data_IF_691358181013
#
_entry.id   IF_691358181013
#
_cell.length_a   1.000
_cell.length_b   1.000
_cell.length_c   1.000
_cell.angle_alpha   90.00
_cell.angle_beta   90.00
_cell.angle_gamma   90.00
#
_symmetry.space_group_name_H-M   'P 1'
#
loop_
_entity.id
_entity.type
_entity.pdbx_description
1 polymer ?
#
# COMPACT_ATOMS: atom_id res chain seq x y z
N UNK A 1 13.25 0.65 -7.36
CA UNK A 1 12.65 2.15 -8.02
C UNK A 1 12.63 2.98 -7.24
N UNK A 2 12.48 4.48 -7.68
CA UNK A 2 11.71 5.17 -6.65
C UNK A 2 10.43 5.67 -6.93
N UNK A 3 10.12 5.78 -5.55
CA UNK A 3 8.69 6.10 -5.26
C UNK A 3 8.27 7.05 -4.08
N UNK A 4 6.84 7.12 -3.92
CA UNK A 4 6.71 8.19 -2.70
C UNK A 4 6.35 7.43 -1.46
N UNK A 5 6.23 7.68 -0.42
CA UNK A 5 5.61 7.23 0.88
C UNK A 5 3.75 7.65 0.59
N UNK A 6 3.70 8.28 -0.37
CA UNK A 6 2.27 8.32 -0.57
C UNK A 6 1.71 7.04 -1.41
N UNK A 7 2.47 6.70 -2.46
CA UNK A 7 2.41 5.39 -3.64
C UNK A 7 2.35 4.29 -2.93
N UNK A 8 3.46 4.30 -1.63
CA UNK A 8 3.80 3.05 -1.29
C UNK A 8 2.26 2.89 -0.02
N UNK A 9 1.80 3.89 0.36
CA UNK A 9 0.34 3.56 1.80
C UNK A 9 -0.39 3.63 0.92
N UNK A 10 -1.09 3.92 -0.37
CA UNK A 10 -1.69 3.73 -1.18
C UNK A 10 -2.14 2.34 -1.82
N UNK A 11 -1.20 1.85 -2.38
CA UNK A 11 -0.70 0.48 -2.23
C UNK A 11 -1.14 -1.07 -1.67
N UNK A 12 -1.55 -0.76 -0.25
CA UNK A 12 -1.95 -1.43 0.40
C UNK A 12 -2.93 -2.27 0.51
N UNK A 13 -4.44 -1.46 0.07
CA UNK A 13 -5.17 -2.41 -0.43
C UNK A 13 -5.22 -3.25 -1.65
N UNK A 14 -4.62 -3.00 -2.56
CA UNK A 14 -4.65 -3.66 -3.33
C UNK A 14 -3.54 -4.84 -3.36
N UNK A 15 -2.77 -4.76 -1.88
CA UNK A 15 -2.19 -5.83 -1.98
C UNK A 15 -2.65 -7.00 -1.02
N UNK A 16 -3.14 -6.00 -0.10
CA UNK A 16 -4.43 -6.97 0.97
C UNK A 16 -5.27 -7.98 0.10
N UNK A 17 -6.20 -7.32 -1.31
CA UNK A 17 -6.92 -8.22 -2.45
C UNK A 17 -6.16 -9.01 -3.09
N UNK A 18 -4.92 -8.91 -3.38
CA UNK A 18 -4.38 -9.78 -4.12
C UNK A 18 -4.15 -11.16 -2.81
N UNK A 19 -3.66 -10.96 -1.92
CA UNK A 19 -3.53 -11.84 -0.94
C UNK A 19 -4.80 -12.98 -0.36
N UNK A 20 -5.89 -11.72 -0.77
CA UNK A 20 -7.13 -12.62 0.15
C UNK A 20 -7.95 -13.02 -0.65
N UNK A 21 -8.22 -12.29 -2.15
CA UNK A 21 -9.07 -12.60 -3.02
C UNK A 21 -8.57 -13.83 -4.25
N UNK A 22 -7.27 -13.78 -4.39
CA UNK A 22 -6.64 -14.61 -5.13
C UNK A 22 -6.30 -16.23 -4.97
N UNK A 23 -7.33 -17.20 -5.57
CA UNK A 23 -6.91 -18.58 -5.49
C UNK A 23 -6.15 -19.21 -6.19
N UNK A 24 -4.79 -18.90 -5.91
CA UNK A 24 -3.37 -19.24 -6.71
C UNK A 24 -2.82 -20.64 -6.45
N UNK A 25 -2.27 -20.90 -7.16
CA UNK A 25 -1.33 -22.33 -6.58
C UNK A 25 -0.68 -21.88 -5.79
N UNK A 26 0.33 -23.03 -5.01
CA UNK A 26 0.36 -22.58 -3.90
C UNK A 26 2.21 -21.91 -4.41
N UNK A 27 2.77 -22.18 -5.43
CA UNK A 27 4.05 -22.08 -5.99
C UNK A 27 4.05 -20.02 -6.53
N UNK A 28 2.79 -19.46 -6.91
CA UNK A 28 2.53 -18.31 -7.04
C UNK A 28 2.12 -17.87 -5.91
N UNK A 29 1.50 -18.21 -5.04
CA UNK A 29 1.53 -17.62 -2.81
C UNK A 29 2.55 -17.17 -2.50
N UNK A 30 3.66 -17.83 -3.26
CA UNK A 30 5.02 -17.28 -2.20
C UNK A 30 5.99 -16.24 -3.21
N UNK A 31 5.85 -16.27 -3.90
CA UNK A 31 6.23 -14.58 -4.83
C UNK A 31 5.31 -13.80 -3.88
N UNK A 32 4.09 -13.20 -4.24
CA UNK A 32 2.93 -12.83 -3.66
C UNK A 32 3.06 -12.39 -2.24
N UNK A 33 3.29 -13.05 -1.52
CA UNK A 33 4.05 -13.08 0.61
C UNK A 33 5.33 -12.41 0.16
N UNK A 34 6.57 -12.77 -0.32
CA UNK A 34 7.88 -12.50 -0.28
C UNK A 34 7.36 -10.75 -0.68
N UNK A 35 6.91 -10.12 -1.48
CA UNK A 35 6.21 -9.33 -1.80
C UNK A 35 5.49 -8.19 -0.81
N UNK A 36 4.91 -8.98 -0.48
CA UNK A 36 3.92 -8.07 0.37
C UNK A 36 4.23 -8.31 1.75
N UNK A 37 5.43 -9.04 2.56
CA UNK A 37 6.37 -9.18 3.54
C UNK A 37 7.56 -7.53 3.28
N UNK A 38 8.24 -7.71 1.90
CA UNK A 38 8.93 -6.22 2.04
C UNK A 38 8.04 -4.91 1.63
N UNK A 39 6.92 -5.29 0.95
CA UNK A 39 6.00 -3.66 1.21
C UNK A 39 5.79 -3.74 2.95
N UNK A 40 5.27 -4.96 3.51
CA UNK A 40 4.78 -4.61 5.07
C UNK A 40 6.15 -3.86 5.66
N UNK A 41 7.05 -4.53 5.53
CA UNK A 41 8.49 -3.69 6.55
C UNK A 41 8.58 -2.62 6.11
N UNK A 42 8.34 -1.83 4.58
CA UNK A 42 8.18 -0.26 4.40
C UNK A 42 7.47 0.46 5.12
N UNK A 43 6.17 -0.38 4.48
CA UNK A 43 4.98 0.11 5.34
C UNK A 43 4.78 0.14 6.79
N UNK A 44 5.33 -0.32 7.08
CA UNK A 44 5.21 -0.16 8.88
C UNK A 44 6.26 0.94 9.35
N UNK A 45 7.15 1.27 8.68
CA UNK A 45 8.11 2.32 9.22
C UNK A 45 7.25 3.85 8.81
N UNK A 46 6.41 3.80 7.50
CA UNK A 46 5.72 4.54 7.23
C UNK A 46 4.44 5.07 7.96
N UNK A 47 4.04 3.92 8.49
CA UNK A 47 2.88 3.88 9.43
C UNK A 47 3.39 4.39 10.61
N UNK A 48 4.58 4.34 11.51
CA UNK A 48 4.88 4.36 12.61
C UNK A 48 5.34 6.09 12.59
N UNK A 49 5.85 6.44 11.43
CA UNK A 49 6.71 8.01 11.05
C UNK A 49 4.81 9.03 11.44
N UNK A 50 4.10 8.06 10.46
CA UNK A 50 3.00 8.63 10.06
C UNK A 50 1.86 8.76 11.86
N UNK A 51 2.30 8.07 12.58
CA UNK A 51 1.51 7.96 13.96
C UNK A 51 2.08 8.77 15.15
N UNK A 52 3.64 9.14 14.65
CA UNK A 52 4.13 9.78 15.49
C UNK A 52 3.67 11.41 15.26
N UNK A 53 3.33 11.85 14.17
CA UNK A 53 2.86 13.16 13.64
C UNK A 53 1.28 13.38 14.21
N UNK A 54 0.62 12.27 14.04
CA UNK A 54 -0.93 12.37 14.50
C UNK A 54 -0.55 12.23 16.20
N UNK A 55 0.14 11.73 17.02
CA UNK A 55 0.55 11.86 18.15
C UNK A 55 1.18 13.42 18.51
N UNK A 56 1.80 13.80 17.73
CA UNK A 56 2.83 15.23 18.19
C UNK A 56 1.86 16.57 17.94
N UNK A 57 0.87 16.31 17.06
CA UNK A 57 -0.16 17.41 17.00
C UNK A 57 -1.95 16.96 17.29
N UNK A 58 -2.10 16.23 17.29
CA UNK A 58 -3.31 14.95 17.85
C UNK A 58 -3.69 15.69 19.40
N UNK A 59 -4.82 14.89 19.73
CA UNK A 59 -5.20 14.80 21.27
C UNK A 59 -5.80 13.51 21.22
N UNK A 60 -5.21 12.92 22.10
CA UNK A 60 -5.97 11.48 22.69
C UNK A 60 -7.05 11.42 23.52
N UNK A 61 -8.19 10.67 22.72
CA UNK A 61 -9.78 10.70 23.72
C UNK A 61 -9.61 9.20 23.23
N UNK A 62 -10.29 8.39 24.82
CA UNK A 62 -10.66 7.24 24.57
C UNK A 62 -9.33 5.83 23.37
N UNK A 63 -8.34 5.71 23.79
CA UNK A 63 -7.40 5.55 22.91
C UNK A 63 -6.99 5.49 21.63
N UNK A 64 -7.63 6.50 21.02
CA UNK A 64 -7.68 7.19 19.99
C UNK A 64 -6.90 8.72 19.76
N UNK A 65 -5.94 8.83 18.72
CA UNK A 65 -5.26 9.75 18.78
C UNK A 65 -6.06 10.89 17.26
N UNK A 66 -6.82 11.86 17.59
CA UNK A 66 -7.37 12.66 16.46
C UNK A 66 -6.49 14.29 16.08
N UNK A 67 -6.63 14.27 15.36
CA UNK A 67 -6.48 16.27 14.72
C UNK A 67 -7.62 17.05 14.93
N UNK A 68 -7.95 17.87 15.64
CA UNK A 68 -8.93 18.34 15.16
C UNK A 68 -9.32 19.38 14.11
N UNK A 69 -9.85 19.18 12.97
CA UNK A 69 -10.36 20.14 12.39
C UNK A 69 -9.63 21.97 12.59
N UNK A 70 -10.45 22.19 13.87
CA UNK A 70 -10.16 23.52 14.07
C UNK A 70 -9.32 23.23 15.07
N UNK A 71 -7.72 22.84 15.23
CA UNK A 71 -6.89 22.95 15.65
C UNK A 71 -5.96 24.00 15.02
N UNK A 72 -5.47 25.31 16.11
CA UNK A 72 -4.74 25.99 15.41
C UNK A 72 -3.35 25.35 14.97
N UNK A 73 -3.25 24.10 15.46
CA UNK A 73 -1.97 23.54 14.54
C UNK A 73 -2.18 22.65 13.59
N UNK A 74 -3.06 22.84 12.46
CA UNK A 74 -3.83 21.99 11.58
C UNK A 74 -2.72 21.99 10.49
N UNK A 75 -2.43 23.64 9.86
CA UNK A 75 -1.43 23.88 8.74
C UNK A 75 0.45 23.01 8.98
N UNK A 76 0.85 23.00 10.25
CA UNK A 76 1.87 22.70 11.21
C UNK A 76 1.57 21.23 10.21
N UNK A 77 0.46 20.40 10.82
CA UNK A 77 0.00 18.62 10.60
C UNK A 77 0.45 18.98 9.42
N UNK A 78 -0.73 19.21 8.51
CA UNK A 78 -0.85 19.04 7.58
C UNK A 78 0.58 19.37 6.56
N UNK A 79 1.63 20.33 6.93
CA UNK A 79 3.04 20.42 6.19
C UNK A 79 3.81 18.90 6.56
N UNK A 80 3.57 18.72 7.83
CA UNK A 80 4.89 17.74 8.11
C UNK A 80 4.64 16.62 7.42
N UNK A 81 2.83 15.97 7.41
CA UNK A 81 2.25 14.70 7.50
C UNK A 81 2.48 14.81 5.52
N UNK A 82 2.69 15.79 4.98
CA UNK A 82 2.37 15.82 3.58
C UNK A 82 4.01 15.74 3.35
N UNK A 83 4.92 16.43 3.96
CA UNK A 83 6.64 16.24 3.53
C UNK A 83 7.01 14.53 4.25
N UNK A 84 6.26 14.06 5.14
CA UNK A 84 6.50 12.51 5.48
C UNK A 84 5.70 11.73 3.83
N UNK A 85 4.50 12.00 3.53
CA UNK A 85 4.10 11.07 2.37
C UNK A 85 4.77 11.38 1.01
N UNK A 86 5.19 13.06 0.63
CA UNK A 86 5.64 12.96 0.23
C UNK A 86 7.51 12.32 -0.04
N UNK A 87 8.13 12.16 0.88
CA UNK A 87 8.98 12.15 0.50
C UNK A 87 9.82 10.64 0.14
N UNK A 88 10.68 11.20 -1.65
CA UNK A 88 11.24 10.03 -1.90
C UNK A 88 11.88 9.04 -1.37
N UNK A 89 11.19 7.39 -1.74
CA UNK A 89 11.72 6.33 -1.29
C UNK A 89 12.48 5.35 -2.33
N UNK A 90 13.60 4.47 -1.83
CA UNK A 90 13.89 3.44 -3.03
C UNK A 90 13.16 2.52 -2.54
N UNK A 91 12.46 2.13 -3.12
CA UNK A 91 11.38 0.65 -3.01
C UNK A 91 12.10 -0.48 -3.87
N UNK A 92 13.33 -1.35 -3.25
CA UNK A 92 13.59 -2.26 -4.20
C UNK A 92 11.96 -3.61 -4.61
N UNK A 93 11.73 -3.37 -5.67
CA UNK A 93 10.23 -4.45 -5.81
C UNK A 93 11.16 -5.36 -6.34
N UNK A 94 10.31 -6.41 -5.83
CA UNK A 94 10.92 -8.06 -6.74
C UNK A 94 9.35 -8.23 -7.43
N UNK A 95 9.81 -8.18 -8.96
CA UNK A 95 8.67 -8.58 -10.05
C UNK A 95 7.80 -9.88 -9.38
N UNK A 96 6.48 -9.63 -9.91
CA UNK A 96 6.05 -11.00 -9.29
C UNK A 96 4.84 -11.65 -10.45
N UNK A 97 4.97 -13.02 -10.86
CA UNK A 97 4.18 -13.44 -11.79
C UNK A 97 2.79 -13.70 -11.45
N UNK A 98 1.88 -13.34 -11.87
CA UNK A 98 0.57 -14.08 -11.60
C UNK A 98 0.13 -14.60 -12.91
N UNK A 99 -0.19 -16.24 -12.42
CA UNK A 99 -0.64 -16.74 -13.10
C UNK A 99 -1.57 -16.69 -14.32
N UNK A 100 -1.61 -17.16 -14.92
CA UNK A 100 -2.98 -16.82 -16.39
C UNK A 100 -4.39 -17.58 -15.95
N UNK A 101 -4.14 -18.05 -14.86
CA UNK A 101 -5.81 -18.42 -13.77
C UNK A 101 -6.50 -17.06 -14.08
N UNK A 102 -6.07 -15.88 -13.75
CA UNK A 102 -6.82 -14.64 -13.96
C UNK A 102 -6.98 -13.95 -15.12
N UNK A 103 -8.86 -13.82 -14.68
CA UNK A 103 -9.20 -13.48 -16.77
C UNK A 103 -9.24 -12.05 -16.18
N UNK A 104 -7.96 -11.28 -16.99
CA UNK A 104 -7.97 -10.04 -16.80
C UNK A 104 -8.32 -9.35 -18.75
N UNK A 105 -9.49 -8.90 -18.78
CA UNK A 105 -9.94 -8.73 -19.84
C UNK A 105 -10.31 -9.65 -21.10
N UNK A 106 -10.74 -10.93 -20.51
CA UNK A 106 -10.90 -11.93 -21.23
C UNK A 106 -9.84 -13.20 -21.49
N UNK A 107 -8.36 -12.67 -21.96
CA UNK A 107 -7.51 -12.98 -21.92
C UNK A 107 -6.62 -13.81 -20.79
N UNK A 108 -6.35 -15.25 -20.47
CA UNK A 108 -5.59 -16.42 -19.94
C UNK A 108 -4.27 -15.91 -20.09
N UNK A 109 -3.39 -14.71 -19.81
CA UNK A 109 -1.45 -15.00 -19.67
C UNK A 109 -1.20 -14.12 -18.60
N UNK A 110 0.14 -14.75 -18.53
CA UNK A 110 1.02 -14.55 -17.30
C UNK A 110 1.19 -13.26 -16.94
N UNK A 111 0.57 -12.23 -16.05
CA UNK A 111 0.83 -10.73 -16.12
C UNK A 111 2.48 -10.89 -15.13
N UNK A 112 2.94 -10.17 -15.85
CA UNK A 112 4.15 -9.57 -14.78
C UNK A 112 3.52 -7.95 -14.25
N UNK A 113 3.25 -8.63 -12.83
CA UNK A 113 2.96 -6.97 -12.26
C UNK A 113 4.01 -6.72 -11.37
N UNK A 114 4.75 -4.92 -11.19
CA UNK A 114 5.24 -4.70 -10.80
C UNK A 114 4.82 -3.71 -10.06
N UNK A 115 5.51 -2.54 -8.48
CA UNK A 115 4.48 -1.58 -7.86
C UNK A 115 4.07 -1.01 -8.77
N UNK A 116 4.74 -0.11 -10.03
CA UNK A 116 3.83 0.80 -10.76
C UNK A 116 2.30 0.55 -11.24
N UNK A 117 2.18 -0.68 -11.73
CA UNK A 117 0.99 -1.39 -11.80
C UNK A 117 0.46 -2.03 -10.54
N UNK A 118 0.74 -2.24 -9.48
CA UNK A 118 -0.05 -2.36 -7.87
C UNK A 118 -0.67 -0.97 -7.74
N UNK A 119 -0.22 0.13 -7.96
CA UNK A 119 -0.60 1.63 -7.44
C UNK A 119 -1.31 1.73 -8.52
N UNK A 120 -1.54 1.65 -9.87
CA UNK A 120 -2.39 1.54 -10.88
C UNK A 120 -3.86 0.65 -10.89
N UNK A 121 -3.23 -0.13 -10.17
CA UNK A 121 -4.77 -1.81 -10.09
C UNK A 121 -5.53 -0.83 -9.06
N UNK A 122 -6.63 -0.20 -10.27
CA UNK A 122 -8.38 0.34 -9.29
C UNK A 122 -8.43 -1.76 -8.98
N UNK A 123 -9.32 -1.29 -8.12
CA UNK A 123 -9.99 -2.26 -7.12
C UNK A 123 -10.94 -3.40 -7.98
N UNK A 124 -10.60 -2.87 -9.48
CA UNK A 124 -11.91 -4.20 -10.57
C UNK A 124 -10.64 -4.72 -11.14
N UNK A 125 -10.59 -5.66 -10.49
CA UNK A 125 -10.45 -7.40 -10.56
C UNK A 125 -12.09 -8.16 -10.18
N UNK A 126 -12.88 -7.79 -11.20
CA UNK A 126 -14.25 -8.24 -11.56
C UNK A 126 -13.80 -9.37 -11.69
N UNK A 127 -13.86 -10.42 -10.62
CA UNK A 127 -14.33 -12.04 -10.52
C UNK A 127 -15.58 -12.60 -10.69
N UNK A 128 -15.70 -12.96 -11.77
CA UNK A 128 -16.97 -13.99 -12.52
C UNK A 128 -16.78 -15.06 -11.35
N UNK A 129 -17.89 -15.33 -10.66
CA UNK A 129 -18.05 -16.74 -10.33
C UNK A 129 -18.22 -18.04 -10.91
#
# INVERSE_FOLDING_TARGET
MKTTNRELYQAKEAIQGLLNRMDLPAKHKVGILRFARKYNEQYAVIDTARLEVFRKYGEEKDKVVTVPSNSPKMDEFLKELNELLDEPVEFDAIPMRIPASVNVKGERQDIFIDMADLINLDPFIVFID
#
